data_IF_705314941891
#
_entry.id   IF_705314941891
#
_cell.length_a   1.000
_cell.length_b   1.000
_cell.length_c   1.000
_cell.angle_alpha   90.00
_cell.angle_beta   90.00
_cell.angle_gamma   90.00
#
_symmetry.space_group_name_H-M   'P 1'
#
loop_
_entity.id
_entity.type
_entity.pdbx_description
1 polymer ?
#
# COMPACT_ATOMS: atom_id res chain seq x y z
N UNK A 1 -13.69 -8.71 -6.91
CA UNK A 1 -12.61 -7.71 -7.06
C UNK A 1 -12.31 -6.98 -8.87
N UNK A 2 -12.33 -5.72 -8.53
CA UNK A 2 -11.97 -4.85 -9.55
C UNK A 2 -11.24 -5.34 -10.64
N UNK A 3 -11.29 -5.33 -12.09
CA UNK A 3 -10.23 -5.19 -12.93
C UNK A 3 -8.86 -4.53 -13.02
N UNK A 4 -9.31 -3.39 -12.40
CA UNK A 4 -7.98 -2.27 -12.42
C UNK A 4 -7.07 -2.43 -10.92
N UNK A 5 -7.72 -2.76 -10.07
CA UNK A 5 -7.32 -3.38 -8.91
C UNK A 5 -5.85 -4.21 -9.10
N UNK A 6 -6.37 -5.45 -9.39
CA UNK A 6 -5.85 -6.55 -10.00
C UNK A 6 -4.58 -6.19 -10.97
N UNK A 7 -4.72 -5.35 -11.37
CA UNK A 7 -3.75 -5.24 -12.63
C UNK A 7 -2.78 -4.19 -12.10
N UNK A 8 -3.47 -3.36 -10.73
CA UNK A 8 -2.45 -2.48 -10.35
C UNK A 8 -1.39 -3.40 -9.42
N UNK A 9 -2.14 -4.40 -8.40
CA UNK A 9 -1.98 -5.72 -7.86
C UNK A 9 -0.69 -6.30 -8.44
N UNK A 10 -0.85 -6.83 -9.31
CA UNK A 10 0.37 -7.47 -10.04
C UNK A 10 1.33 -6.63 -10.32
N UNK A 11 1.28 -5.40 -10.95
CA UNK A 11 2.53 -4.63 -11.29
C UNK A 11 2.83 -3.89 -9.97
N UNK A 12 2.64 -3.91 -8.95
CA UNK A 12 2.89 -3.64 -7.57
C UNK A 12 4.01 -4.96 -7.42
N UNK A 13 3.59 -5.86 -7.51
CA UNK A 13 4.11 -7.52 -6.96
C UNK A 13 5.38 -7.57 -7.84
N UNK A 14 4.60 -7.67 -9.17
CA UNK A 14 6.15 -8.02 -9.97
C UNK A 14 7.12 -6.86 -10.16
N UNK A 15 6.87 -5.74 -9.37
CA UNK A 15 7.83 -4.53 -9.46
C UNK A 15 8.16 -3.65 -11.01
N UNK A 16 7.39 -4.45 -12.14
CA UNK A 16 7.99 -4.00 -13.34
C UNK A 16 6.88 -2.73 -13.81
N UNK A 17 7.01 -2.03 -15.04
CA UNK A 17 6.52 -1.87 -15.75
C UNK A 17 5.63 -0.44 -14.99
N UNK A 18 6.89 0.69 -14.62
CA UNK A 18 5.80 2.10 -14.05
C UNK A 18 5.02 2.86 -14.52
N UNK A 19 5.11 2.81 -16.21
CA UNK A 19 4.51 3.65 -16.74
C UNK A 19 3.04 3.04 -17.03
N UNK A 20 2.75 1.81 -17.70
CA UNK A 20 1.51 1.09 -16.95
C UNK A 20 0.81 1.32 -15.80
N UNK A 21 1.81 1.23 -14.49
CA UNK A 21 1.23 1.40 -13.25
C UNK A 21 0.44 3.14 -13.44
N UNK A 22 1.31 3.50 -13.40
CA UNK A 22 0.81 5.28 -13.84
C UNK A 22 -0.48 5.53 -14.28
N UNK A 23 -0.19 4.78 -15.85
CA UNK A 23 -1.30 5.43 -16.81
C UNK A 23 -2.92 4.75 -16.12
N UNK A 24 -2.92 3.30 -15.09
CA UNK A 24 -3.47 3.06 -14.26
C UNK A 24 -4.28 3.88 -13.20
N UNK A 25 -3.51 4.34 -12.71
CA UNK A 25 -3.48 5.58 -11.94
C UNK A 25 -4.32 6.94 -12.10
N UNK A 26 -4.06 6.92 -13.59
CA UNK A 26 -4.60 7.82 -14.48
C UNK A 26 -6.28 8.05 -14.45
N UNK A 27 -6.49 6.95 -14.74
CA UNK A 27 -7.94 6.36 -15.27
C UNK A 27 -8.81 5.95 -13.71
N UNK A 28 -8.09 5.22 -12.81
CA UNK A 28 -8.97 5.21 -11.48
C UNK A 28 -7.66 5.30 -10.46
N UNK A 29 -7.65 6.34 -9.35
CA UNK A 29 -6.69 6.44 -8.02
C UNK A 29 -6.99 5.02 -6.96
N UNK A 30 -5.57 4.78 -6.86
CA UNK A 30 -5.41 3.46 -5.54
C UNK A 30 -6.75 3.86 -4.36
N UNK A 31 -6.50 5.41 -4.01
CA UNK A 31 -7.43 6.01 -2.70
C UNK A 31 -9.01 5.77 -2.88
N UNK A 32 -9.02 5.33 -4.61
CA UNK A 32 -10.74 5.42 -4.84
C UNK A 32 -11.37 4.09 -4.78
N UNK A 33 -10.75 3.36 -4.33
CA UNK A 33 -11.24 1.70 -3.89
C UNK A 33 -11.27 1.59 -2.57
N UNK A 34 -12.18 1.24 -2.15
CA UNK A 34 -12.54 0.64 -1.05
C UNK A 34 -11.53 0.12 -0.04
N UNK A 35 -11.44 0.04 1.81
CA UNK A 35 -10.77 -0.82 2.24
C UNK A 35 -11.10 -2.07 1.59
N UNK A 36 -12.78 -2.92 1.85
CA UNK A 36 -12.94 -3.91 1.14
C UNK A 36 -12.18 -3.94 -0.68
N UNK A 37 -12.25 -3.88 -1.13
CA UNK A 37 -11.67 -3.68 -2.01
C UNK A 37 -10.23 -4.05 -2.07
N UNK A 38 -9.13 -3.52 -1.49
CA UNK A 38 -8.14 -3.92 -0.93
C UNK A 38 -8.07 -5.26 -0.46
N UNK A 39 -8.52 -5.03 0.94
CA UNK A 39 -8.16 -6.34 1.27
C UNK A 39 -9.00 -7.81 0.88
N UNK A 40 -9.87 -7.74 -0.16
CA UNK A 40 -10.41 -8.87 -1.12
C UNK A 40 -9.05 -9.18 -1.47
N UNK A 41 -8.39 -7.82 -2.97
CA UNK A 41 -6.93 -8.10 -3.52
C UNK A 41 -6.03 -8.51 -2.87
N UNK A 42 -5.86 -8.25 -1.77
CA UNK A 42 -4.57 -9.15 -0.83
C UNK A 42 -4.82 -10.33 0.33
N UNK A 43 -6.50 -10.74 0.47
CA UNK A 43 -6.85 -11.90 0.73
C UNK A 43 -5.53 -12.98 1.27
N UNK A 44 -5.60 -13.28 -0.17
CA UNK A 44 -4.47 -14.85 -0.75
C UNK A 44 -3.14 -14.49 -0.27
N UNK A 45 -2.63 -13.24 0.02
CA UNK A 45 -1.24 -12.91 0.57
C UNK A 45 -0.80 -13.83 1.99
N UNK A 46 0.11 -14.09 1.88
CA UNK A 46 0.83 -14.26 2.85
C UNK A 46 1.31 -13.34 3.81
N UNK A 47 2.20 -13.55 5.20
CA UNK A 47 2.76 -12.29 5.99
C UNK A 47 3.74 -12.01 5.10
N UNK A 48 4.93 -12.60 4.79
CA UNK A 48 5.94 -12.11 3.61
C UNK A 48 5.78 -11.23 2.27
N UNK A 49 4.21 -11.79 1.79
CA UNK A 49 4.39 -11.54 0.58
C UNK A 49 3.02 -10.08 0.52
N UNK A 50 2.43 -10.15 1.60
CA UNK A 50 1.81 -8.96 2.26
C UNK A 50 2.57 -7.58 2.76
N UNK A 51 3.53 -8.22 3.45
CA UNK A 51 5.22 -7.00 4.12
C UNK A 51 5.66 -6.74 2.71
N UNK A 52 6.26 -7.40 1.43
CA UNK A 52 6.69 -7.00 0.56
C UNK A 52 5.85 -6.37 -0.45
N UNK A 53 4.55 -6.31 -0.64
CA UNK A 53 3.49 -5.47 -1.22
C UNK A 53 3.82 -4.34 -0.89
N UNK A 54 3.39 -4.23 0.05
CA UNK A 54 3.46 -2.98 1.11
C UNK A 54 4.76 -2.18 0.80
N UNK A 55 5.48 -2.92 1.35
CA UNK A 55 7.02 -1.66 1.27
C UNK A 55 7.05 -1.75 -0.45
N UNK A 56 7.06 -2.69 -1.63
CA UNK A 56 6.88 -2.13 -2.99
C UNK A 56 5.62 -0.76 -3.30
N UNK A 57 4.40 -1.43 -2.67
CA UNK A 57 3.64 -0.17 -2.95
C UNK A 57 4.16 1.13 -2.75
N UNK A 58 4.69 1.43 -1.62
CA UNK A 58 5.50 2.86 -1.11
C UNK A 58 6.90 3.13 -1.98
N UNK A 59 7.34 2.33 -2.22
CA UNK A 59 8.77 2.40 -2.99
C UNK A 59 8.26 2.89 -4.56
N UNK A 60 7.12 2.58 -4.98
CA UNK A 60 6.81 2.72 -6.70
C UNK A 60 6.37 4.37 -6.14
N UNK A 61 5.48 4.09 -5.40
CA UNK A 61 4.81 5.95 -5.29
C UNK A 61 6.14 6.32 -5.28
N UNK A 62 7.01 5.97 -4.50
CA UNK A 62 8.30 7.24 -4.16
C UNK A 62 8.69 7.71 -5.74
N UNK A 63 9.14 6.60 -6.03
CA UNK A 63 10.02 6.73 -7.46
C UNK A 63 8.62 7.51 -9.00
N UNK A 64 8.01 7.06 -8.91
CA UNK A 64 6.92 7.76 -9.53
C UNK A 64 6.44 9.13 -9.15
N UNK A 65 6.50 9.84 -7.83
CA UNK A 65 6.06 11.16 -7.09
C UNK A 65 4.15 10.94 -7.40
N UNK A 66 3.55 9.56 -6.99
CA UNK A 66 2.15 9.60 -7.46
C UNK A 66 1.56 10.02 -6.07
N UNK A 67 0.21 10.35 -6.04
CA UNK A 67 -0.29 10.79 -5.15
C UNK A 67 -0.79 9.62 -4.04
N UNK A 68 -0.19 10.23 -2.44
CA UNK A 68 -0.55 9.37 -1.72
C UNK A 68 -1.61 9.06 -0.98
N UNK A 69 -2.75 9.83 -1.48
CA UNK A 69 -4.06 9.39 -0.79
C UNK A 69 -4.46 9.82 0.54
N UNK A 70 -3.08 10.65 1.28
CA UNK A 70 -3.33 11.82 2.35
C UNK A 70 -3.78 10.39 3.54
N UNK A 71 -4.87 10.44 4.23
CA UNK A 71 -5.62 9.45 5.69
C UNK A 71 -6.07 8.43 4.85
N UNK A 72 -6.26 8.59 3.94
CA UNK A 72 -7.01 7.16 2.71
C UNK A 72 -6.24 6.80 2.02
N UNK A 73 -5.05 6.74 2.49
CA UNK A 73 -3.89 5.74 1.77
C UNK A 73 -4.65 4.09 2.13
N UNK A 74 -4.22 3.26 0.95
CA UNK A 74 -4.39 2.10 0.84
C UNK A 74 -3.58 1.27 1.72
N UNK A 75 -2.15 2.23 2.14
CA UNK A 75 -0.90 1.31 3.23
C UNK A 75 -1.93 1.30 4.29
N UNK A 76 -2.98 2.06 4.68
CA UNK A 76 -3.52 2.01 6.02
C UNK A 76 -4.40 1.05 6.26
N UNK A 77 -5.02 0.31 5.29
CA UNK A 77 -5.87 -1.00 5.24
C UNK A 77 -5.03 -1.94 5.08
N UNK A 78 -4.22 -2.03 4.40
CA UNK A 78 -3.08 -2.95 4.41
C UNK A 78 -2.26 -3.42 5.46
N UNK A 79 -1.77 -1.96 5.87
CA UNK A 79 -0.79 -2.36 7.31
C UNK A 79 -2.18 -2.98 8.14
N UNK A 80 -2.95 -2.47 8.31
CA UNK A 80 -4.78 -2.94 9.38
C UNK A 80 -4.75 -4.43 9.12
N UNK A 81 -4.51 -5.06 8.11
CA UNK A 81 -4.66 -6.18 7.63
C UNK A 81 -3.33 -7.01 7.94
N UNK A 82 -2.07 -6.51 7.66
CA UNK A 82 -1.54 -7.10 8.36
C UNK A 82 -1.22 -7.53 9.69
N UNK A 83 -1.78 -6.87 10.40
CA UNK A 83 -1.58 -6.54 12.43
C UNK A 83 -2.63 -7.35 12.40
N UNK A 84 -3.61 -7.31 11.81
CA UNK A 84 -4.70 -8.52 12.39
C UNK A 84 -4.67 -9.35 11.88
N UNK A 85 -3.95 -9.97 10.97
CA UNK A 85 -3.92 -11.50 10.27
C UNK A 85 -2.16 -11.79 10.92
N UNK A 86 -1.55 -11.60 11.51
CA UNK A 86 0.22 -11.62 11.80
C UNK A 86 0.71 -11.36 13.13
N UNK A 87 1.36 -11.83 13.79
CA UNK A 87 1.92 -11.24 14.77
C UNK A 87 3.70 -10.37 14.48
N UNK A 88 3.29 -8.98 14.35
CA UNK A 88 4.42 -8.12 14.59
C UNK A 88 5.43 -8.24 15.61
N UNK A 89 5.84 -9.20 16.10
CA UNK A 89 6.37 -8.88 17.46
C UNK A 89 7.37 -7.74 17.82
N UNK A 90 8.06 -7.23 16.71
CA UNK A 90 8.92 -6.05 16.49
C UNK A 90 8.59 -4.79 16.11
N UNK A 91 6.92 -5.13 15.71
CA UNK A 91 6.67 -3.57 14.94
C UNK A 91 7.69 -3.35 13.85
N UNK A 92 8.52 -3.94 12.91
CA UNK A 92 8.74 -3.81 11.88
C UNK A 92 8.47 -3.27 10.91
N UNK A 93 7.55 -3.98 10.50
CA UNK A 93 6.93 -3.42 9.64
C UNK A 93 6.41 -1.77 9.42
N UNK A 94 5.98 -1.53 10.73
CA UNK A 94 5.57 0.06 11.07
C UNK A 94 7.01 0.82 11.35
N UNK A 95 7.47 0.54 11.56
CA UNK A 95 9.15 1.11 11.70
C UNK A 95 9.31 1.69 10.16
N UNK A 96 9.31 0.43 9.28
CA UNK A 96 10.22 0.58 8.11
C UNK A 96 9.41 1.58 7.25
N UNK A 97 7.49 1.33 7.31
CA UNK A 97 6.79 2.19 7.10
C UNK A 97 6.56 3.36 7.36
N UNK A 98 7.11 4.44 8.35
CA UNK A 98 7.24 5.25 8.69
C UNK A 98 8.40 5.94 8.21
N UNK A 99 9.60 5.17 8.33
CA UNK A 99 10.65 5.87 7.87
C UNK A 99 10.92 6.16 6.40
N UNK A 100 10.06 5.27 5.60
CA UNK A 100 10.31 4.92 3.94
C UNK A 100 8.93 5.94 3.49
N UNK A 101 7.68 6.03 4.09
CA UNK A 101 6.89 6.67 3.45
C UNK A 101 7.09 7.91 3.48
N UNK A 102 6.57 8.93 2.53
CA UNK A 102 6.16 10.40 2.52
C UNK A 102 4.80 10.87 2.75
N UNK A 103 4.05 9.65 3.09
CA UNK A 103 2.51 10.84 3.92
C UNK A 103 2.60 10.28 5.11
N UNK A 104 2.42 11.44 5.62
CA UNK A 104 2.88 11.57 7.05
C UNK A 104 1.79 10.91 7.97
N UNK A 105 0.91 10.54 7.35
CA UNK A 105 -0.61 9.66 7.93
C UNK A 105 -0.31 8.36 7.68
N UNK A 106 0.74 7.66 7.07
CA UNK A 106 0.53 6.33 6.81
C UNK A 106 1.64 5.72 8.35
N UNK A 107 1.30 4.63 8.92
CA UNK A 107 0.89 3.33 8.30
C UNK A 107 -0.81 3.34 8.60
N UNK A 108 -1.20 4.80 9.67
CA UNK A 108 -2.27 4.55 10.64
C UNK A 108 -3.64 5.04 10.55
N UNK A 109 -3.54 6.33 9.48
CA UNK A 109 -4.47 7.14 9.15
C UNK A 109 -4.39 8.56 9.69
N UNK A 110 -3.57 8.25 11.07
CA UNK A 110 -3.60 9.60 11.71
C UNK A 110 -1.42 9.94 11.33
N UNK A 111 -1.90 11.51 11.28
CA UNK A 111 -0.49 12.05 11.47
C UNK A 111 0.64 11.91 12.46
N UNK A 112 1.47 11.34 11.78
CA UNK A 112 2.15 10.77 12.61
C UNK A 112 3.31 12.05 13.29
N UNK A 113 3.37 12.72 13.78
CA UNK A 113 4.20 13.81 14.71
C UNK A 113 5.53 13.12 14.79
N UNK A 114 6.07 13.83 12.86
CA UNK A 114 7.94 13.37 13.43
C UNK A 114 8.36 14.50 14.28
N UNK A 115 8.83 14.11 15.61
CA UNK A 115 9.73 15.14 16.71
C UNK A 115 10.66 14.78 16.46
#
# INVERSE_FOLDING_TARGET
MPENLKKMVALIVDGSNDDLFIELQRIKKMHSYSDYEWLEATSQMNKESLESFIKKLIMMRKRNSSHTGGSVSPVRWLYSQYKNSFEDINNSLYDWIVQNSENSYEPTGSAINRR
#
